data_IF_943920584499
#
_entry.id   IF_943920584499
#
_cell.length_a   1.000
_cell.length_b   1.000
_cell.length_c   1.000
_cell.angle_alpha   90.00
_cell.angle_beta   90.00
_cell.angle_gamma   90.00
#
_symmetry.space_group_name_H-M   'P 1'
#
loop_
_entity.id
_entity.type
_entity.pdbx_description
1 polymer ?
#
# COMPACT_ATOMS: atom_id res chain seq x y z
N UNK A 1 13.70 -9.07 -24.97
CA UNK A 1 14.13 -7.96 -24.78
C UNK A 1 12.89 -7.97 -23.61
N UNK A 2 13.62 -8.31 -22.62
CA UNK A 2 13.33 -8.47 -21.20
C UNK A 2 12.69 -7.14 -20.41
N UNK A 3 11.49 -6.43 -20.49
CA UNK A 3 10.80 -5.78 -19.85
C UNK A 3 11.58 -5.24 -18.91
N UNK A 4 12.11 -4.16 -18.30
CA UNK A 4 12.95 -4.23 -17.51
C UNK A 4 11.70 -3.47 -16.46
N UNK A 5 11.22 -4.84 -15.62
CA UNK A 5 10.22 -4.84 -14.94
C UNK A 5 10.86 -3.91 -13.69
N UNK A 6 10.05 -3.10 -12.93
CA UNK A 6 10.09 -2.09 -12.01
C UNK A 6 9.81 -2.67 -10.13
N UNK A 7 9.93 -2.73 -9.28
CA UNK A 7 9.43 -3.17 -8.28
C UNK A 7 9.67 -2.37 -7.10
N UNK A 8 8.20 -2.54 -6.63
CA UNK A 8 7.89 -1.54 -5.62
C UNK A 8 7.64 -2.41 -4.01
N UNK A 9 7.79 -1.48 -2.94
CA UNK A 9 7.24 -1.76 -1.89
C UNK A 9 5.64 -0.74 -1.73
N UNK A 10 4.39 -0.91 -1.65
CA UNK A 10 3.45 -0.22 -1.77
C UNK A 10 2.68 -0.33 -0.46
N UNK A 11 2.05 0.95 0.63
CA UNK A 11 1.44 0.66 1.52
C UNK A 11 0.35 0.74 1.58
N UNK A 12 -0.80 0.96 2.78
CA UNK A 12 -2.09 1.22 2.30
C UNK A 12 -2.30 2.50 1.76
N UNK A 13 -1.89 3.62 2.25
CA UNK A 13 -2.20 5.15 1.74
C UNK A 13 -2.26 5.00 0.74
N UNK A 14 -1.01 3.98 -0.06
CA UNK A 14 -0.97 4.33 -1.74
C UNK A 14 -1.89 3.70 -2.75
N UNK A 15 -2.56 2.81 -1.90
CA UNK A 15 -3.25 1.87 -2.65
C UNK A 15 -5.37 2.53 -2.10
N UNK A 16 -5.07 2.78 -1.26
CA UNK A 16 -6.60 3.93 -1.04
C UNK A 16 -6.35 4.56 -1.74
N UNK A 17 -5.59 5.48 -2.11
CA UNK A 17 -5.85 6.90 -2.95
C UNK A 17 -6.50 6.31 -4.48
N UNK A 18 -6.49 4.61 -4.65
CA UNK A 18 -6.95 4.75 -5.93
C UNK A 18 -8.19 4.02 -5.87
N UNK A 19 -8.71 3.56 -4.64
CA UNK A 19 -9.87 2.40 -4.37
C UNK A 19 -11.08 3.44 -3.86
N UNK A 20 -10.28 4.17 -2.98
CA UNK A 20 -11.60 5.04 -2.56
C UNK A 20 -12.30 5.95 -3.46
N UNK A 21 -13.60 6.33 -3.91
CA UNK A 21 -14.22 7.11 -4.80
C UNK A 21 -13.48 8.64 -4.53
N UNK A 22 -13.33 9.17 -2.84
CA UNK A 22 -13.25 10.09 -2.57
C UNK A 22 -12.44 11.16 -2.90
N UNK A 23 -10.82 9.91 -3.33
CA UNK A 23 -9.54 9.80 -3.18
C UNK A 23 -9.03 9.41 -4.68
N UNK A 24 -9.81 8.85 -5.17
CA UNK A 24 -9.85 8.13 -6.85
C UNK A 24 -9.71 9.43 -7.53
N UNK A 25 -10.31 10.68 -7.44
CA UNK A 25 -10.75 11.44 -8.69
C UNK A 25 -9.45 12.38 -9.05
N UNK A 26 -8.54 12.57 -8.37
CA UNK A 26 -7.09 13.44 -8.21
C UNK A 26 -7.03 12.74 -9.73
N UNK A 27 -5.33 13.52 -10.51
CA UNK A 27 -4.99 13.26 -11.63
C UNK A 27 -3.53 12.53 -11.64
N UNK A 28 -3.39 12.45 -9.97
CA UNK A 28 -2.22 11.85 -9.43
C UNK A 28 -2.58 10.37 -9.13
N UNK A 29 -4.39 10.16 -8.63
CA UNK A 29 -4.60 8.99 -8.75
C UNK A 29 -4.74 8.02 -9.82
N UNK A 30 -4.86 8.70 -10.93
CA UNK A 30 -5.29 8.28 -12.33
C UNK A 30 -4.10 7.14 -12.28
N UNK A 31 -2.35 8.82 -12.33
CA UNK A 31 -1.08 7.64 -12.51
C UNK A 31 -1.07 6.82 -11.87
N UNK A 32 -1.32 6.73 -10.65
CA UNK A 32 -1.04 5.50 -9.63
C UNK A 32 -1.69 4.07 -9.86
N UNK A 33 -3.43 4.27 -10.57
CA UNK A 33 -3.96 3.63 -10.94
C UNK A 33 -3.21 2.64 -12.48
N UNK A 34 -2.86 3.93 -13.25
CA UNK A 34 -2.06 3.56 -14.51
C UNK A 34 -0.95 2.24 -14.71
N UNK A 35 -0.04 3.01 -13.03
CA UNK A 35 0.92 2.16 -12.44
C UNK A 35 0.88 0.64 -11.93
N UNK A 36 -0.58 0.77 -11.33
CA UNK A 36 -1.18 -0.75 -10.67
C UNK A 36 -1.53 -1.24 -11.54
N UNK A 37 -1.97 -1.17 -13.08
CA UNK A 37 -2.79 -2.56 -14.03
C UNK A 37 -1.38 -2.14 -14.94
N UNK A 38 -0.29 -1.55 -14.89
CA UNK A 38 0.67 -2.05 -15.75
C UNK A 38 1.83 -3.13 -15.23
N UNK A 39 1.57 -4.08 -16.69
CA UNK A 39 2.28 -5.21 -16.38
C UNK A 39 3.80 -5.46 -16.23
N UNK A 40 4.82 -3.85 -16.39
CA UNK A 40 6.04 -4.11 -16.28
C UNK A 40 6.18 -3.76 -14.94
N UNK A 41 5.41 -3.95 -13.96
CA UNK A 41 5.22 -3.10 -12.54
C UNK A 41 5.36 -4.47 -11.84
N UNK A 42 6.05 -4.28 -10.43
CA UNK A 42 5.35 -5.68 -9.64
C UNK A 42 5.53 -4.52 -8.39
N UNK A 43 4.38 -5.19 -7.07
CA UNK A 43 4.22 -4.37 -6.00
C UNK A 43 4.44 -5.54 -5.00
N UNK A 44 5.04 -5.53 -3.69
CA UNK A 44 5.25 -6.37 -2.75
C UNK A 44 5.26 -5.70 -1.77
N UNK A 45 4.40 -6.55 -0.33
CA UNK A 45 4.10 -5.56 1.06
C UNK A 45 4.04 -6.40 1.53
N UNK A 46 4.07 -6.17 3.13
CA UNK A 46 3.72 -6.81 4.51
C UNK A 46 2.48 -7.19 4.41
N UNK A 47 1.99 -8.23 5.33
CA UNK A 47 0.92 -9.13 5.23
C UNK A 47 0.03 -8.12 5.81
N UNK A 48 0.47 -7.12 6.53
CA UNK A 48 -0.21 -6.19 7.43
C UNK A 48 -0.87 -5.40 6.77
N UNK A 49 -0.82 -4.96 5.54
CA UNK A 49 -1.66 -4.54 4.37
C UNK A 49 -2.97 -4.83 4.40
N UNK A 50 -3.47 -5.97 4.33
CA UNK A 50 -4.39 -6.19 4.38
C UNK A 50 -5.50 -6.10 5.07
N UNK A 51 -5.14 -6.09 6.60
CA UNK A 51 -5.77 -5.43 7.56
C UNK A 51 -6.25 -4.08 7.61
N UNK A 52 -4.81 -3.43 7.27
CA UNK A 52 -4.95 -1.76 6.80
C UNK A 52 -5.52 -1.34 5.83
N UNK A 53 -6.12 -2.20 4.93
CA UNK A 53 -6.89 -1.72 3.43
C UNK A 53 -8.09 -2.08 3.59
N UNK A 54 -8.16 -3.35 4.63
CA UNK A 54 -9.94 -3.50 4.95
C UNK A 54 -10.22 -2.25 5.82
N UNK A 55 -9.22 -2.28 6.84
CA UNK A 55 -9.76 -1.53 8.36
C UNK A 55 -10.43 -0.20 7.97
N UNK A 56 -9.71 0.30 6.53
CA UNK A 56 -10.01 1.45 6.14
C UNK A 56 -11.16 1.81 5.20
N UNK A 57 -11.45 0.61 4.50
CA UNK A 57 -12.95 0.22 3.82
C UNK A 57 -14.11 0.62 4.95
N UNK A 58 -14.02 -0.68 5.99
CA UNK A 58 -14.94 -0.18 7.51
C UNK A 58 -14.97 0.86 7.65
N UNK A 59 -13.87 1.80 7.87
CA UNK A 59 -13.57 3.58 8.76
C UNK A 59 -14.43 4.12 7.38
N UNK A 60 -14.09 4.53 6.27
CA UNK A 60 -15.35 4.61 5.46
C UNK A 60 -16.60 4.29 5.42
N UNK A 61 -17.20 3.06 6.21
CA UNK A 61 -18.96 2.56 5.72
C UNK A 61 -19.37 3.45 6.71
N UNK A 62 -18.28 3.36 8.37
CA UNK A 62 -18.75 3.71 9.27
C UNK A 62 -19.23 5.19 9.53
N UNK A 63 -18.35 5.95 8.83
CA UNK A 63 -18.19 7.46 8.41
C UNK A 63 -19.21 8.12 7.74
N UNK A 64 -20.10 7.01 7.19
CA UNK A 64 -21.01 7.02 6.21
C UNK A 64 -20.75 7.62 4.69
N UNK A 65 -19.57 7.59 4.56
CA UNK A 65 -19.16 8.06 3.23
C UNK A 65 -19.11 7.48 2.15
N UNK A 66 -19.41 5.88 2.00
CA UNK A 66 -19.56 4.70 1.26
C UNK A 66 -20.48 4.16 1.93
N UNK A 67 -21.70 3.33 0.75
CA UNK A 67 -22.48 2.51 1.42
C UNK A 67 -21.69 1.04 1.76
N UNK A 68 -22.43 0.04 2.12
CA UNK A 68 -21.85 -1.28 2.61
C UNK A 68 -21.38 -2.06 0.94
N UNK A 69 -22.79 -2.17 -0.05
CA UNK A 69 -22.60 -2.74 -1.41
C UNK A 69 -21.14 -1.92 -2.40
N UNK A 70 -20.90 -0.48 -1.81
CA UNK A 70 -19.55 0.40 -2.22
C UNK A 70 -18.60 -0.61 -1.95
N UNK A 71 -18.66 -0.65 -0.62
CA UNK A 71 -17.47 -1.29 0.26
C UNK A 71 -16.95 -2.82 -0.09
N UNK A 72 -18.00 -3.39 -0.60
CA UNK A 72 -17.84 -5.06 -1.45
C UNK A 72 -17.11 -4.47 -2.51
N UNK A 73 -17.71 -4.24 -3.44
CA UNK A 73 -17.28 -3.74 -4.83
C UNK A 73 -15.76 -3.09 -4.98
N UNK A 74 -15.38 -2.35 -3.89
CA UNK A 74 -14.17 -2.32 -3.66
C UNK A 74 -12.89 -3.24 -3.10
N UNK A 75 -13.24 -4.04 -2.27
CA UNK A 75 -12.43 -5.13 -1.73
C UNK A 75 -12.46 -6.40 -2.82
N UNK A 76 -13.75 -6.36 -3.66
CA UNK A 76 -13.04 -6.91 -4.53
C UNK A 76 -12.51 -6.39 -5.87
N UNK A 77 -12.22 -4.75 -5.75
CA UNK A 77 -11.34 -4.43 -6.61
C UNK A 77 -9.79 -4.47 -5.82
N UNK A 78 -9.85 -4.81 -4.94
CA UNK A 78 -8.27 -4.45 -4.57
C UNK A 78 -7.62 -6.37 -4.35
N UNK A 79 -8.68 -7.44 -4.53
CA UNK A 79 -8.32 -8.40 -4.24
C UNK A 79 -7.76 -8.77 -5.52
N UNK A 80 -8.08 -8.08 -6.94
CA UNK A 80 -7.30 -8.63 -8.72
C UNK A 80 -6.10 -7.55 -8.08
N UNK A 81 -5.55 -6.98 -7.15
CA UNK A 81 -4.50 -6.09 -7.49
C UNK A 81 -3.34 -7.09 -7.37
N UNK A 82 -1.77 -7.77 -7.68
CA UNK A 82 -1.19 -8.38 -8.05
C UNK A 82 -0.23 -7.79 -7.04
N UNK A 83 -0.40 -8.04 -6.13
CA UNK A 83 0.30 -8.02 -4.55
C UNK A 83 1.10 -9.20 -3.82
N UNK A 84 2.25 -9.05 -4.25
CA UNK A 84 3.20 -10.04 -3.98
C UNK A 84 3.69 -9.69 -2.10
N UNK A 85 3.39 -10.96 -1.35
CA UNK A 85 3.52 -10.91 0.05
C UNK A 85 5.04 -11.30 0.70
N UNK A 86 5.64 -10.59 1.20
CA UNK A 86 6.73 -10.30 1.56
C UNK A 86 6.80 -10.35 3.50
N UNK A 87 7.46 -11.76 4.19
CA UNK A 87 7.82 -11.82 5.13
C UNK A 87 8.62 -11.15 5.88
N UNK A 88 8.33 -10.10 6.74
CA UNK A 88 9.46 -9.67 7.78
C UNK A 88 10.23 -10.13 8.75
N UNK A 89 11.30 -9.68 8.96
CA UNK A 89 11.78 -10.01 10.82
C UNK A 89 11.60 -8.99 11.46
N UNK A 90 11.07 -9.96 12.18
CA UNK A 90 10.23 -8.90 13.48
C UNK A 90 11.22 -8.27 14.14
N UNK A 91 12.32 -8.66 14.68
CA UNK A 91 13.52 -7.93 15.67
C UNK A 91 14.02 -6.58 14.98
N UNK A 92 14.79 -7.34 13.69
CA UNK A 92 15.18 -6.09 12.69
C UNK A 92 13.80 -4.71 12.14
N UNK A 93 12.99 -5.25 12.42
CA UNK A 93 11.69 -4.48 11.83
C UNK A 93 11.19 -3.48 13.51
N UNK A 94 11.59 -4.37 14.60
CA UNK A 94 11.19 -3.65 16.13
C UNK A 94 12.15 -2.47 15.83
N UNK A 95 13.65 -3.07 15.69
CA UNK A 95 14.61 -2.08 16.19
C UNK A 95 14.92 -0.80 15.23
N UNK A 96 14.32 -1.10 13.54
CA UNK A 96 14.11 0.24 13.10
C UNK A 96 13.05 0.78 13.48
N UNK A 97 11.48 0.63 13.92
CA UNK A 97 10.93 0.89 14.23
C UNK A 97 10.95 1.83 15.70
N UNK A 98 11.76 1.27 16.80
CA UNK A 98 12.32 2.50 17.39
C UNK A 98 13.47 3.72 17.09
N UNK A 99 14.48 3.29 16.20
CA UNK A 99 15.41 3.95 15.53
C UNK A 99 14.96 5.23 14.50
N UNK A 100 14.11 4.66 14.00
CA UNK A 100 13.27 5.71 13.25
C UNK A 100 11.84 6.37 13.85
N UNK A 101 11.52 5.74 15.16
CA UNK A 101 10.73 6.39 15.86
C UNK A 101 8.89 6.34 14.70
N UNK A 102 9.06 4.94 14.56
CA UNK A 102 7.69 4.69 13.27
C UNK A 102 7.05 3.47 14.01
N UNK A 103 5.39 3.72 13.57
CA UNK A 103 4.64 2.91 13.95
C UNK A 103 5.60 1.21 13.86
N UNK A 104 5.50 0.00 14.08
CA UNK A 104 5.54 -1.33 13.93
C UNK A 104 5.31 -1.44 12.21
N UNK A 105 4.03 -0.95 12.19
CA UNK A 105 3.81 -0.73 10.75
C UNK A 105 4.09 -0.24 9.58
N UNK A 106 4.76 0.92 9.85
CA UNK A 106 5.08 1.65 8.86
C UNK A 106 6.74 1.38 8.87
N UNK A 107 7.34 0.55 9.73
CA UNK A 107 8.73 0.41 9.66
C UNK A 107 8.75 -0.92 9.00
N UNK A 108 7.71 -1.52 8.81
CA UNK A 108 7.00 -2.81 8.17
C UNK A 108 7.50 -2.66 6.70
N UNK A 109 6.65 -1.85 6.28
CA UNK A 109 6.95 -1.63 4.41
C UNK A 109 8.01 -0.98 4.18
N UNK A 110 8.88 0.09 5.40
CA UNK A 110 10.56 0.61 4.91
C UNK A 110 11.28 -0.42 5.02
N UNK A 111 11.16 -1.28 5.96
CA UNK A 111 12.41 -2.47 6.44
C UNK A 111 12.69 -3.31 4.78
N UNK A 112 11.28 -3.76 4.40
CA UNK A 112 11.00 -4.58 3.10
C UNK A 112 11.65 -3.39 1.90
N UNK A 113 11.43 -1.97 1.94
CA UNK A 113 11.70 -1.17 0.85
C UNK A 113 13.47 -1.59 0.67
N UNK A 114 14.17 -1.29 1.91
CA UNK A 114 15.13 -1.29 2.70
C UNK A 114 15.70 -2.86 1.80
N UNK A 115 15.99 -3.69 2.17
CA UNK A 115 16.13 -5.23 2.25
C UNK A 115 15.94 -5.61 0.76
N UNK A 116 15.31 -5.27 0.33
CA UNK A 116 14.82 -5.78 -1.69
C UNK A 116 15.65 -4.60 -2.25
N UNK A 117 15.95 -3.13 -1.80
CA UNK A 117 16.17 -2.48 -2.68
C UNK A 117 14.89 -1.72 -3.77
N UNK A 118 13.91 -1.92 -3.30
CA UNK A 118 12.63 -1.38 -3.58
C UNK A 118 11.90 -0.23 -3.63
N UNK A 119 11.78 0.69 -4.49
CA UNK A 119 11.22 2.01 -4.11
C UNK A 119 9.90 1.97 -3.51
N UNK A 120 10.02 2.79 -2.62
CA UNK A 120 8.76 2.93 -1.43
C UNK A 120 7.70 3.58 -2.09
N UNK A 121 6.24 3.40 -2.02
CA UNK A 121 4.92 4.00 -3.07
C UNK A 121 4.48 4.26 -1.20
N UNK A 122 4.02 5.64 -0.80
CA UNK A 122 3.66 6.00 -0.08
C UNK A 122 3.04 7.44 0.24
N UNK A 123 1.59 7.65 0.51
CA UNK A 123 1.33 8.88 0.56
C UNK A 123 1.47 9.36 2.00
N UNK A 124 1.88 8.43 2.98
CA UNK A 124 2.57 9.29 4.44
C UNK A 124 3.57 9.87 4.47
N UNK A 125 3.93 11.34 4.45
CA UNK A 125 4.64 12.30 4.36
C UNK A 125 5.52 11.75 5.22
N UNK A 126 5.42 11.62 6.08
CA UNK A 126 6.69 11.04 7.47
C UNK A 126 7.49 9.69 6.91
N UNK A 127 6.65 8.41 6.03
CA UNK A 127 6.99 7.25 5.55
C UNK A 127 7.81 7.75 4.31
N UNK A 128 7.77 8.37 3.22
CA UNK A 128 8.39 9.01 2.05
C UNK A 128 9.92 9.81 2.32
N UNK A 129 10.24 10.59 3.91
CA UNK A 129 10.93 11.11 3.45
C UNK A 129 12.23 10.24 4.03
N UNK A 130 12.19 8.91 4.72
CA UNK A 130 13.15 8.03 5.07
C UNK A 130 13.65 6.98 4.45
#
# INVERSE_FOLDING_TARGET
MDANIKNFIVDASYLLSVLLPDEASSEESKKHLTMIINRTYKFFAPKILEFEVCNSIKTTVIRNRIGKTSAEKILTRFNKIPINYLDINRERVLDLSINKNLTFYDASYLYLARINKYKLLTLDKKLEKL
#
